data_IF_112192189906
#
_entry.id   IF_112192189906
#
_cell.length_a   1.000
_cell.length_b   1.000
_cell.length_c   1.000
_cell.angle_alpha   90.00
_cell.angle_beta   90.00
_cell.angle_gamma   90.00
#
_symmetry.space_group_name_H-M   'P 1'
#
loop_
_entity.id
_entity.type
_entity.pdbx_description
1 polymer ?
#
# COMPACT_ATOMS: atom_id res chain seq x y z
N UNK A 1 -6.12 19.08 -17.69
CA UNK A 1 -6.26 17.40 -17.99
C UNK A 1 -7.59 17.13 -16.74
N UNK A 2 -8.52 16.98 -17.03
CA UNK A 2 -9.64 16.14 -16.53
C UNK A 2 -9.11 14.79 -16.11
N UNK A 3 -8.05 14.29 -14.94
CA UNK A 3 -7.99 12.92 -15.16
C UNK A 3 -9.40 12.22 -14.36
N UNK A 4 -9.86 10.98 -15.61
CA UNK A 4 -10.67 10.26 -14.93
C UNK A 4 -11.18 10.06 -13.49
N UNK A 5 -12.35 9.58 -13.32
CA UNK A 5 -12.56 9.27 -11.61
C UNK A 5 -11.60 8.19 -11.49
N UNK A 6 -10.46 7.51 -10.47
CA UNK A 6 -9.29 6.77 -10.75
C UNK A 6 -10.45 5.63 -9.61
N UNK A 7 -11.61 6.15 -9.00
CA UNK A 7 -12.41 4.43 -8.49
C UNK A 7 -12.89 3.71 -9.40
N UNK A 8 -13.10 3.95 -11.10
CA UNK A 8 -13.23 2.97 -11.93
C UNK A 8 -11.88 2.35 -12.62
N UNK A 9 -10.63 2.48 -12.47
CA UNK A 9 -9.77 1.58 -12.71
C UNK A 9 -9.86 0.72 -12.25
N UNK A 10 -8.91 -0.35 -13.14
CA UNK A 10 -8.01 -1.25 -12.71
C UNK A 10 -7.15 -1.38 -12.40
N UNK A 11 -6.60 -2.50 -12.00
CA UNK A 11 -5.26 -2.83 -11.84
C UNK A 11 -4.25 -2.17 -13.16
N UNK A 12 -4.13 -2.74 -13.84
CA UNK A 12 -3.41 -2.29 -15.45
C UNK A 12 -3.64 -0.91 -15.51
N UNK A 13 -4.99 -0.23 -15.40
CA UNK A 13 -5.05 1.09 -15.71
C UNK A 13 -4.22 1.83 -14.49
N UNK A 14 -4.54 1.89 -13.63
CA UNK A 14 -3.86 2.35 -12.10
C UNK A 14 -2.21 2.07 -12.41
N UNK A 15 -1.89 0.89 -12.58
CA UNK A 15 -0.03 1.01 -13.24
C UNK A 15 0.13 1.82 -14.42
N UNK A 16 -0.55 1.88 -15.03
CA UNK A 16 -0.17 2.89 -16.25
C UNK A 16 -0.24 3.96 -16.06
N UNK A 17 -1.18 4.21 -15.63
CA UNK A 17 -1.42 5.74 -15.26
C UNK A 17 -0.16 6.21 -13.98
N UNK A 18 0.19 5.39 -13.14
CA UNK A 18 1.50 5.82 -12.28
C UNK A 18 2.81 5.71 -13.33
N UNK A 19 2.96 5.14 -14.07
CA UNK A 19 3.78 4.84 -15.01
C UNK A 19 4.01 6.07 -15.83
N UNK A 20 2.85 6.70 -15.94
CA UNK A 20 2.87 8.03 -17.12
C UNK A 20 3.31 9.17 -16.63
N UNK A 21 3.05 9.05 -15.00
CA UNK A 21 2.77 10.61 -14.18
C UNK A 21 4.67 10.47 -13.86
N UNK A 22 4.76 9.72 -13.54
CA UNK A 22 6.65 9.07 -12.86
C UNK A 22 7.17 9.31 -14.31
N UNK A 23 6.61 8.83 -15.41
CA UNK A 23 7.46 9.78 -16.76
C UNK A 23 7.54 11.07 -16.82
N UNK A 24 6.43 11.53 -17.21
CA UNK A 24 6.02 13.00 -16.88
C UNK A 24 7.25 14.18 -15.76
N UNK A 25 7.05 13.39 -14.43
CA UNK A 25 7.77 13.70 -13.47
C UNK A 25 9.17 14.05 -13.97
N UNK A 26 9.75 12.62 -14.44
CA UNK A 26 11.28 12.47 -14.33
C UNK A 26 11.43 14.07 -15.72
N UNK A 27 10.92 13.49 -16.64
CA UNK A 27 11.07 14.52 -18.08
C UNK A 27 10.85 15.82 -17.65
N UNK A 28 10.35 16.59 -16.84
CA UNK A 28 10.04 17.89 -16.53
C UNK A 28 11.72 17.84 -15.27
N UNK A 29 11.74 17.70 -14.57
CA UNK A 29 12.90 17.80 -13.43
C UNK A 29 14.09 17.40 -14.03
N UNK A 30 14.51 16.52 -15.48
CA UNK A 30 15.47 16.16 -16.38
C UNK A 30 15.64 17.96 -17.44
N UNK A 31 14.25 18.14 -17.28
CA UNK A 31 14.55 19.88 -18.36
C UNK A 31 14.93 20.97 -17.57
N UNK A 32 14.20 20.62 -16.72
CA UNK A 32 14.30 21.47 -15.70
C UNK A 32 16.21 21.82 -14.96
N UNK A 33 16.77 20.81 -14.60
CA UNK A 33 18.11 20.64 -14.33
C UNK A 33 19.01 20.71 -15.32
N UNK A 34 18.89 20.55 -16.31
CA UNK A 34 19.68 20.71 -17.89
C UNK A 34 19.48 22.19 -17.87
N UNK A 35 18.36 23.05 -17.74
CA UNK A 35 18.46 24.20 -17.76
C UNK A 35 18.93 25.17 -16.41
N UNK A 36 19.18 24.78 -15.20
CA UNK A 36 19.35 25.45 -14.41
C UNK A 36 21.20 25.05 -14.41
N UNK A 37 21.25 24.02 -14.86
CA UNK A 37 23.11 24.16 -15.45
C UNK A 37 23.67 25.23 -16.09
N UNK A 38 22.54 25.45 -17.20
CA UNK A 38 22.76 26.84 -18.56
C UNK A 38 22.97 27.95 -17.81
N UNK A 39 21.98 28.33 -17.27
CA UNK A 39 21.81 30.03 -16.78
C UNK A 39 21.80 30.16 -15.22
N UNK A 40 22.32 29.54 -14.37
CA UNK A 40 22.57 29.27 -13.36
C UNK A 40 21.18 29.76 -12.22
N UNK A 41 19.93 29.90 -12.94
CA UNK A 41 19.13 30.41 -12.15
C UNK A 41 17.54 29.60 -12.82
N UNK A 42 16.69 29.71 -11.84
CA UNK A 42 15.47 28.79 -12.37
C UNK A 42 14.67 30.57 -13.00
N UNK A 43 13.79 30.16 -14.38
CA UNK A 43 12.70 31.11 -14.94
C UNK A 43 12.09 30.78 -14.15
N UNK A 44 10.95 31.60 -14.01
CA UNK A 44 9.33 31.64 -13.78
C UNK A 44 8.64 30.13 -14.05
N UNK A 45 8.95 30.02 -15.38
CA UNK A 45 8.22 28.71 -15.70
C UNK A 45 8.58 27.30 -15.31
N UNK A 46 10.08 27.53 -14.77
CA UNK A 46 10.44 26.15 -13.84
C UNK A 46 10.14 26.00 -12.79
N UNK A 47 9.81 27.40 -12.32
CA UNK A 47 9.59 26.96 -10.84
C UNK A 47 7.97 26.47 -11.03
N UNK A 48 6.89 27.52 -11.89
CA UNK A 48 5.77 27.01 -12.03
C UNK A 48 5.72 25.58 -12.37
N UNK A 49 6.18 25.21 -13.37
CA UNK A 49 6.40 23.40 -13.53
C UNK A 49 7.01 22.73 -12.31
N UNK A 50 7.84 23.09 -11.53
CA UNK A 50 8.08 22.28 -10.14
C UNK A 50 6.80 22.15 -8.99
N UNK A 51 6.09 23.70 -9.08
CA UNK A 51 5.04 23.65 -8.11
C UNK A 51 3.96 22.67 -8.83
N UNK A 52 3.79 22.55 -9.98
CA UNK A 52 3.03 21.42 -10.58
C UNK A 52 3.18 20.02 -10.16
N UNK A 53 4.40 19.72 -10.45
CA UNK A 53 5.00 18.77 -10.17
C UNK A 53 4.71 18.32 -8.41
N UNK A 54 4.95 19.51 -7.46
CA UNK A 54 4.91 19.15 -6.12
C UNK A 54 3.08 18.92 -5.84
N UNK A 55 2.70 19.99 -6.53
CA UNK A 55 1.13 19.84 -6.11
C UNK A 55 0.00 19.00 -6.59
N UNK A 56 0.46 18.90 -7.98
CA UNK A 56 -0.79 17.78 -8.94
C UNK A 56 0.00 16.16 -9.00
N UNK A 57 1.53 15.98 -9.27
CA UNK A 57 1.82 14.98 -9.88
C UNK A 57 2.08 13.92 -8.97
N UNK A 58 2.96 14.22 -7.85
CA UNK A 58 3.44 13.55 -6.91
C UNK A 58 2.42 12.97 -6.14
N UNK A 59 0.99 14.23 -5.45
CA UNK A 59 0.04 13.44 -4.90
C UNK A 59 -0.95 12.44 -5.90
N UNK A 60 -0.82 12.73 -7.37
CA UNK A 60 -1.56 11.91 -7.64
C UNK A 60 -1.00 10.28 -7.85
N UNK A 61 -0.24 10.48 -8.05
CA UNK A 61 1.25 9.52 -8.07
C UNK A 61 1.41 8.80 -6.72
N UNK A 62 1.06 9.30 -5.70
CA UNK A 62 0.82 8.43 -4.63
C UNK A 62 -0.61 8.12 -4.44
N UNK A 63 -1.82 8.48 -4.70
CA UNK A 63 -2.56 8.14 -5.23
C UNK A 63 -2.65 6.77 -5.52
N UNK A 64 -2.47 6.84 -6.74
CA UNK A 64 -2.37 5.70 -7.09
C UNK A 64 -1.60 4.14 -6.69
N UNK A 65 -0.37 4.68 -5.93
CA UNK A 65 0.25 3.98 -5.52
C UNK A 65 -0.34 3.27 -4.30
N UNK A 66 -1.45 4.16 -3.36
CA UNK A 66 -1.76 3.21 -2.11
C UNK A 66 -3.32 2.86 -2.50
N UNK A 67 -4.05 3.00 -3.78
CA UNK A 67 -4.44 2.03 -4.11
C UNK A 67 -3.99 0.69 -4.85
N UNK A 68 -2.71 0.78 -5.78
CA UNK A 68 -2.19 -0.17 -6.37
C UNK A 68 -1.82 -1.45 -4.92
N UNK A 69 -1.10 -0.80 -3.48
CA UNK A 69 -0.35 -1.44 -2.85
C UNK A 69 -2.37 -2.36 -2.13
N UNK A 70 -3.04 -0.95 -1.53
CA UNK A 70 -4.14 -1.67 -1.42
C UNK A 70 -4.88 -2.48 -1.88
N UNK A 71 -4.71 -2.71 -3.37
CA UNK A 71 -5.37 -3.88 -4.06
C UNK A 71 -4.63 -4.93 -3.62
N UNK A 72 -2.61 -4.88 -4.17
CA UNK A 72 -2.34 -6.33 -3.58
C UNK A 72 -2.38 -7.04 -2.09
N UNK A 73 -2.83 -5.94 -0.99
CA UNK A 73 -2.91 -6.26 0.25
C UNK A 73 -4.18 -6.93 0.68
N UNK A 74 -5.65 -6.73 0.22
CA UNK A 74 -6.42 -7.24 -0.41
C UNK A 74 -6.49 -8.43 -1.24
N UNK A 75 -5.69 -8.48 -2.20
CA UNK A 75 -5.68 -9.74 -2.92
C UNK A 75 -4.53 -10.76 -2.20
N UNK A 76 -4.01 -10.64 -1.87
CA UNK A 76 -3.09 -11.79 -1.01
C UNK A 76 -3.72 -12.63 0.24
N UNK A 77 -2.85 -14.01 0.03
CA UNK A 77 -3.51 -15.24 0.99
C UNK A 77 -3.14 -14.76 2.34
N UNK A 78 -3.58 -14.75 3.34
CA UNK A 78 -3.10 -14.97 4.84
C UNK A 78 -3.55 -16.19 5.24
N UNK A 79 -2.54 -16.97 5.24
CA UNK A 79 -2.46 -18.59 5.63
C UNK A 79 -1.55 -18.31 7.34
N UNK A 80 -2.02 -18.90 8.38
CA UNK A 80 -1.22 -18.46 9.32
C UNK A 80 -1.39 -19.77 10.47
N UNK A 81 -0.06 -20.50 10.58
CA UNK A 81 -0.42 -21.40 11.44
C UNK A 81 -0.40 -21.43 12.80
N UNK A 82 -1.58 -21.80 13.03
CA UNK A 82 -2.51 -21.30 14.98
C UNK A 82 -1.06 -21.72 15.76
N UNK A 83 -0.20 -23.19 15.25
CA UNK A 83 1.11 -23.29 16.30
C UNK A 83 2.18 -22.40 16.14
N UNK A 84 2.26 -21.73 15.14
CA UNK A 84 3.45 -20.11 14.94
C UNK A 84 3.03 -19.45 16.03
N UNK A 85 1.90 -19.54 15.99
CA UNK A 85 1.48 -18.20 16.84
C UNK A 85 1.04 -18.43 18.41
N UNK A 86 1.34 -19.56 19.01
CA UNK A 86 1.96 -20.05 20.44
C UNK A 86 3.27 -19.59 20.54
N UNK A 87 3.40 -18.75 21.51
CA UNK A 87 4.48 -18.25 22.17
C UNK A 87 5.03 -19.86 23.11
N UNK A 88 6.09 -20.32 23.10
CA UNK A 88 6.40 -21.55 24.31
C UNK A 88 5.07 -21.65 25.28
N UNK A 89 4.10 -22.71 25.35
CA UNK A 89 3.66 -23.12 26.15
C UNK A 89 2.01 -21.73 26.43
N UNK A 90 2.15 -21.00 25.97
CA UNK A 90 1.25 -19.89 25.59
C UNK A 90 0.32 -19.93 24.88
N UNK A 91 -1.28 -19.53 24.59
CA UNK A 91 -1.96 -20.01 23.91
C UNK A 91 -1.75 -19.17 22.70
N UNK A 92 -2.84 -19.21 21.63
CA UNK A 92 -2.46 -18.54 20.68
C UNK A 92 -3.18 -17.08 21.04
N UNK A 93 -2.51 -16.25 20.51
CA UNK A 93 -2.72 -14.80 20.94
C UNK A 93 -2.74 -13.64 19.50
N UNK A 94 -4.06 -12.98 19.48
CA UNK A 94 -4.71 -11.94 18.61
C UNK A 94 -3.19 -11.25 18.25
N UNK A 95 -2.27 -10.82 18.89
CA UNK A 95 -1.30 -10.04 18.80
C UNK A 95 -0.26 -11.30 18.04
N UNK A 96 0.34 -11.96 17.98
CA UNK A 96 0.90 -13.12 17.42
C UNK A 96 0.38 -12.79 16.03
N UNK A 97 -0.63 -13.13 16.00
CA UNK A 97 -1.56 -13.53 14.62
C UNK A 97 -1.55 -11.97 13.88
N UNK A 98 -1.31 -11.13 14.27
CA UNK A 98 -1.22 -9.54 14.20
C UNK A 98 0.54 -9.50 13.23
N UNK A 99 1.79 -9.74 13.85
CA UNK A 99 2.58 -10.11 13.38
C UNK A 99 2.96 -11.36 12.51
N UNK A 100 2.21 -12.34 11.92
CA UNK A 100 2.15 -12.96 11.02
C UNK A 100 1.57 -12.66 9.90
N UNK A 101 0.64 -11.73 10.15
CA UNK A 101 -0.15 -10.81 8.86
C UNK A 101 0.55 -9.42 8.57
N UNK A 102 1.41 -8.81 9.19
CA UNK A 102 2.64 -7.75 9.21
C UNK A 102 3.35 -8.33 8.25
N UNK A 103 4.19 -9.62 8.69
CA UNK A 103 5.30 -10.02 7.51
C UNK A 103 4.89 -10.45 6.52
N UNK A 104 3.58 -11.02 6.09
CA UNK A 104 3.08 -11.27 4.85
C UNK A 104 2.56 -9.98 4.08
N UNK A 105 2.10 -8.94 4.87
CA UNK A 105 2.81 -7.84 3.71
C UNK A 105 3.57 -6.90 3.53
N UNK A 106 4.60 -6.84 4.69
CA UNK A 106 5.66 -6.45 4.32
C UNK A 106 6.27 -7.00 3.02
N UNK A 107 6.33 -7.94 2.95
CA UNK A 107 6.52 -9.14 1.91
C UNK A 107 6.29 -8.65 0.71
N UNK A 108 5.17 -7.97 0.56
CA UNK A 108 4.86 -6.93 -0.66
C UNK A 108 5.85 -6.51 -1.14
N UNK A 109 5.85 -5.61 -2.22
CA UNK A 109 5.95 -4.18 -2.89
C UNK A 109 5.03 -2.99 -2.44
N UNK A 110 5.51 -2.59 -1.31
CA UNK A 110 4.88 -1.73 -0.70
C UNK A 110 4.81 -0.19 -1.57
N UNK A 111 5.87 -0.49 -2.68
CA UNK A 111 6.52 1.06 -2.87
C UNK A 111 6.41 2.37 -1.49
N UNK A 112 7.04 2.75 -1.00
CA UNK A 112 7.05 3.35 0.01
C UNK A 112 5.88 4.01 0.69
N UNK A 113 4.63 2.91 0.77
CA UNK A 113 3.42 3.58 1.48
C UNK A 113 3.35 2.92 2.64
N UNK A 114 3.22 3.37 4.03
CA UNK A 114 2.78 3.12 5.42
C UNK A 114 1.27 2.43 5.20
N UNK A 115 1.30 1.39 5.93
CA UNK A 115 -0.14 0.66 5.88
C UNK A 115 -0.42 0.67 8.07
N UNK A 116 -1.94 0.60 8.38
CA UNK A 116 -2.39 0.42 9.49
C UNK A 116 -3.42 -0.44 9.40
N UNK A 117 -3.51 -1.20 10.26
CA UNK A 117 -4.37 -2.56 10.40
C UNK A 117 -5.69 -2.33 11.05
N UNK A 118 -7.00 -2.42 11.14
CA UNK A 118 -7.71 -2.13 12.02
C UNK A 118 -8.95 -3.59 11.73
N UNK A 119 -9.06 -4.15 12.77
CA UNK A 119 -9.25 -5.46 13.34
C UNK A 119 -10.80 -5.11 12.98
N UNK A 120 -11.80 -6.22 12.28
CA UNK A 120 -13.04 -6.33 11.69
C UNK A 120 -13.42 -7.13 13.01
N UNK A 121 -13.02 -8.46 12.83
CA UNK A 121 -13.31 -9.77 13.80
C UNK A 121 -12.37 -10.65 14.20
N UNK A 122 -12.13 -11.36 15.16
CA UNK A 122 -11.48 -12.34 15.59
C UNK A 122 -11.91 -13.64 15.87
N UNK A 123 -11.37 -14.74 15.46
CA UNK A 123 -11.68 -16.02 16.01
C UNK A 123 -10.68 -16.91 16.63
N UNK A 124 -10.37 -17.34 17.53
CA UNK A 124 -8.90 -18.09 17.61
C UNK A 124 -9.42 -19.64 17.30
N UNK A 125 -8.01 -19.61 16.56
CA UNK A 125 -7.87 -21.49 16.34
C UNK A 125 -7.91 -22.45 17.65
N UNK A 126 -8.34 -23.70 17.53
CA UNK A 126 -8.52 -24.63 18.62
C UNK A 126 -7.88 -25.80 18.11
N UNK A 127 -7.45 -27.26 18.78
CA UNK A 127 -7.33 -28.11 18.66
C UNK A 127 -8.55 -28.61 18.19
N UNK A 128 -8.38 -29.28 16.50
CA UNK A 128 -9.28 -29.42 15.61
C UNK A 128 -10.02 -28.72 14.75
N UNK A 129 -10.10 -27.60 15.17
CA UNK A 129 -10.58 -26.03 14.15
C UNK A 129 -9.71 -24.85 13.93
N UNK A 130 -9.88 -24.74 12.87
CA UNK A 130 -9.67 -23.14 11.96
C UNK A 130 -9.75 -21.86 12.48
N UNK A 131 -9.14 -21.37 13.19
CA UNK A 131 -9.58 -19.44 13.00
C UNK A 131 -9.58 -18.72 12.42
N UNK A 132 -9.99 -17.68 12.42
CA UNK A 132 -9.78 -16.66 11.42
C UNK A 132 -9.27 -15.17 12.29
N UNK A 133 -9.10 -14.20 11.38
CA UNK A 133 -8.54 -12.51 11.64
C UNK A 133 -8.78 -11.64 10.52
N UNK A 134 -10.31 -11.43 10.72
CA UNK A 134 -10.51 -10.46 9.65
C UNK A 134 -10.18 -8.81 9.99
N UNK A 135 -9.58 -8.39 8.65
CA UNK A 135 -9.08 -6.89 8.97
C UNK A 135 -9.36 -6.11 7.93
N UNK A 136 -9.19 -4.55 7.81
CA UNK A 136 -9.16 -3.86 6.79
C UNK A 136 -7.91 -2.94 6.86
N UNK A 137 -7.62 -2.73 6.03
CA UNK A 137 -5.44 -2.14 5.85
C UNK A 137 -6.05 -0.78 5.21
N UNK A 138 -5.46 0.33 5.80
CA UNK A 138 -5.49 1.41 5.42
C UNK A 138 -3.96 1.80 5.12
N UNK A 139 -3.79 2.11 3.46
CA UNK A 139 -2.32 2.46 3.27
C UNK A 139 -2.28 3.93 3.07
N UNK A 140 -1.56 4.61 3.33
CA UNK A 140 -0.60 6.00 2.89
C UNK A 140 0.33 6.17 2.26
N UNK A 141 0.14 7.42 1.50
CA UNK A 141 1.66 7.54 0.87
C UNK A 141 1.04 9.32 0.37
N UNK A 142 1.98 10.08 0.82
CA UNK A 142 2.22 11.43 0.36
C UNK A 142 0.94 12.54 0.47
N UNK A 143 -0.25 12.14 1.69
CA UNK A 143 -0.74 12.41 2.54
C UNK A 143 -2.48 12.24 1.58
N UNK A 144 -2.28 11.52 0.84
CA UNK A 144 -3.66 10.22 0.22
C UNK A 144 -3.52 8.94 1.23
N UNK A 145 -5.04 8.15 1.16
CA UNK A 145 -5.08 7.10 1.88
C UNK A 145 -6.13 6.58 0.86
N UNK A 146 -5.74 4.95 1.48
CA UNK A 146 -6.93 3.89 0.76
C UNK A 146 -7.29 2.86 1.82
N UNK A 147 -8.70 2.93 2.21
CA UNK A 147 -8.96 1.60 2.97
C UNK A 147 -9.35 0.58 1.74
N UNK A 148 -8.56 -0.80 2.44
CA UNK A 148 -9.11 -2.06 1.84
C UNK A 148 -10.53 -2.33 2.08
N UNK A 149 -11.05 -2.97 1.04
CA UNK A 149 -12.13 -3.98 1.81
C UNK A 149 -11.66 -5.04 2.78
N UNK A 150 -12.66 -5.80 3.30
CA UNK A 150 -12.15 -6.48 4.49
C UNK A 150 -11.64 -7.84 4.20
N UNK A 151 -10.76 -8.30 4.80
CA UNK A 151 -9.81 -8.99 4.36
C UNK A 151 -10.02 -10.15 5.56
N UNK A 152 -9.72 -11.65 5.35
CA UNK A 152 -9.74 -12.68 5.86
C UNK A 152 -8.32 -13.37 6.01
N UNK A 153 -8.44 -13.49 7.32
CA UNK A 153 -6.64 -14.10 7.50
C UNK A 153 -7.16 -15.66 7.60
N UNK A 154 -6.79 -16.49 7.83
CA UNK A 154 -7.18 -18.25 8.24
C UNK A 154 -6.26 -18.90 8.70
N UNK A 155 -6.36 -18.95 10.10
CA UNK A 155 -5.70 -19.57 11.62
C UNK A 155 -6.02 -20.86 11.61
N UNK A 156 -5.02 -21.77 10.69
CA UNK A 156 -5.05 -23.22 10.84
C UNK A 156 -5.21 -23.98 12.39
N UNK A 157 -6.29 -24.80 12.29
CA UNK A 157 -6.40 -25.52 14.01
C UNK A 157 -5.01 -25.87 14.06
N UNK A 158 -5.23 -25.49 15.48
CA UNK A 158 -3.59 -26.05 16.69
C UNK A 158 -3.34 -27.66 16.34
N UNK A 159 -2.30 -28.42 16.68
CA UNK A 159 -1.72 -29.42 16.67
C UNK A 159 -2.07 -29.81 17.73
N UNK A 160 -2.30 -31.27 18.59
CA UNK A 160 -2.89 -31.83 19.71
C UNK A 160 -1.36 -32.04 20.39
#
# INVERSE_FOLDING_TARGET
MAWADITAYNAADLAKGKAEIIEATSLIEAKIAANKHRNGKFTDEEMYAMQFVNSVLVPRAGEFSTRIVGGLIAGATYTISGDDTKVAEAEVTEANVVVEIEKIIDALALDDCSYVLAKTAYTAATVGADGSYKFKATVSKAGKNFTTAEVTATISALTA
#
